data_IF_648507420462
#
_entry.id   IF_648507420462
#
_cell.length_a   1.000
_cell.length_b   1.000
_cell.length_c   1.000
_cell.angle_alpha   90.00
_cell.angle_beta   90.00
_cell.angle_gamma   90.00
#
_symmetry.space_group_name_H-M   'P 1'
#
loop_
_entity.id
_entity.type
_entity.pdbx_description
1 polymer ?
#
# COMPACT_ATOMS: atom_id res chain seq x y z
N UNK A 1 22.66 -6.66 5.49
CA UNK A 1 21.21 -6.40 6.06
C UNK A 1 19.96 -6.87 5.43
N UNK A 2 19.25 -7.43 5.99
CA UNK A 2 17.78 -7.60 5.09
C UNK A 2 16.58 -7.36 5.86
N UNK A 3 15.55 -6.43 5.00
CA UNK A 3 14.42 -6.23 5.34
C UNK A 3 13.58 -6.75 4.91
N UNK A 4 12.50 -6.93 6.10
CA UNK A 4 11.34 -7.74 5.14
C UNK A 4 10.39 -6.65 5.55
N UNK A 5 9.38 -6.10 4.78
CA UNK A 5 7.77 -5.27 4.58
C UNK A 5 6.97 -6.39 4.07
N UNK A 6 5.77 -6.28 5.23
CA UNK A 6 4.08 -6.86 4.78
C UNK A 6 2.96 -5.52 5.31
N UNK A 7 2.18 -5.57 4.09
CA UNK A 7 0.99 -5.09 4.27
C UNK A 7 -0.05 -6.15 3.90
N UNK A 8 -1.27 -5.75 4.98
CA UNK A 8 -1.82 -6.65 5.12
C UNK A 8 -3.48 -5.73 4.86
N UNK A 9 -3.77 -5.38 3.70
CA UNK A 9 -4.84 -5.30 3.48
C UNK A 9 -6.37 -5.33 4.39
N UNK A 10 -6.36 -4.01 5.12
CA UNK A 10 -7.56 -4.36 6.02
C UNK A 10 -7.48 -4.77 7.22
N UNK A 11 -6.31 -4.89 7.27
CA UNK A 11 -6.13 -5.02 8.91
C UNK A 11 -6.15 -4.01 10.21
N UNK A 12 -6.43 -4.71 11.49
CA UNK A 12 -6.32 -3.39 12.62
C UNK A 12 -5.28 -4.84 13.45
N UNK A 13 -5.07 -3.62 14.59
CA UNK A 13 -3.86 -4.56 15.55
C UNK A 13 -4.81 -5.21 16.73
N UNK A 14 -6.17 -4.85 16.29
CA UNK A 14 -7.24 -5.14 17.32
C UNK A 14 -7.47 -6.95 16.87
N UNK A 15 -7.82 -7.31 15.52
CA UNK A 15 -8.22 -8.03 14.80
C UNK A 15 -7.04 -9.02 15.33
N UNK A 16 -5.78 -8.69 14.90
CA UNK A 16 -4.56 -9.75 15.71
C UNK A 16 -4.95 -10.12 17.19
N UNK A 17 -5.25 -9.28 17.83
CA UNK A 17 -5.33 -9.58 19.50
C UNK A 17 -6.84 -10.41 19.74
N UNK A 18 -7.68 -9.88 18.71
CA UNK A 18 -8.92 -10.91 19.05
C UNK A 18 -9.24 -12.63 18.72
N UNK A 19 -7.75 -13.18 17.45
CA UNK A 19 -7.55 -14.29 17.72
C UNK A 19 -6.60 -14.76 18.38
N UNK A 20 -6.66 -16.25 17.87
CA UNK A 20 -4.81 -16.82 18.34
C UNK A 20 -4.30 -17.21 17.67
N UNK A 21 -3.75 -15.85 17.55
CA UNK A 21 -2.32 -15.97 16.96
C UNK A 21 -1.20 -15.78 17.52
N UNK A 22 -0.37 -16.89 18.38
CA UNK A 22 0.38 -16.42 19.19
C UNK A 22 1.93 -15.58 18.96
N UNK A 23 2.03 -15.98 17.19
CA UNK A 23 3.51 -16.08 16.96
C UNK A 23 3.15 -14.48 16.01
N UNK A 24 1.93 -14.11 15.71
CA UNK A 24 2.03 -12.18 15.10
C UNK A 24 1.85 -11.69 16.23
N UNK A 25 0.98 -11.79 17.53
CA UNK A 25 0.86 -11.74 19.06
C UNK A 25 2.30 -11.31 19.33
N UNK A 26 2.90 -12.49 19.74
CA UNK A 26 4.76 -12.19 20.20
C UNK A 26 5.42 -11.32 19.22
N UNK A 27 5.31 -11.40 18.30
CA UNK A 27 6.50 -10.01 17.34
C UNK A 27 5.37 -9.16 17.28
N UNK A 28 4.36 -8.93 17.26
CA UNK A 28 3.72 -7.37 17.39
C UNK A 28 4.15 -6.97 19.39
N UNK A 29 3.73 -8.08 20.22
CA UNK A 29 4.33 -7.24 21.52
C UNK A 29 6.35 -6.87 22.13
N UNK A 30 6.77 -7.30 20.62
CA UNK A 30 8.33 -7.10 20.75
C UNK A 30 8.36 -6.04 20.11
N UNK A 31 7.48 -5.60 18.86
CA UNK A 31 8.11 -4.81 17.69
C UNK A 31 7.78 -3.38 18.37
N UNK A 32 8.17 -2.01 17.60
CA UNK A 32 7.60 -0.81 17.66
C UNK A 32 6.46 -0.60 17.27
N UNK A 33 5.39 -0.12 17.83
CA UNK A 33 3.95 -0.09 16.87
C UNK A 33 3.88 1.50 16.86
N UNK A 34 3.56 1.67 15.81
CA UNK A 34 3.26 3.51 15.69
C UNK A 34 1.45 3.35 15.11
N UNK A 35 0.93 4.26 15.95
CA UNK A 35 -0.61 4.55 15.35
C UNK A 35 -0.31 5.25 14.30
N UNK A 36 -1.09 4.82 13.23
CA UNK A 36 -1.42 5.62 11.79
C UNK A 36 -2.83 5.74 11.79
N UNK A 37 -2.58 7.00 11.29
CA UNK A 37 -4.09 7.16 10.96
C UNK A 37 -3.91 7.40 9.44
N UNK A 38 -5.32 6.55 8.77
CA UNK A 38 -4.97 6.36 7.23
C UNK A 38 -6.73 6.50 6.51
N UNK A 39 -6.58 7.37 5.74
CA UNK A 39 -8.07 7.46 5.09
C UNK A 39 -8.12 6.67 3.77
N UNK A 40 -9.67 6.13 3.83
CA UNK A 40 -10.51 5.41 2.75
C UNK A 40 -9.80 5.78 1.75
N UNK A 41 -9.84 6.87 1.05
CA UNK A 41 -9.97 7.42 0.07
C UNK A 41 -8.16 7.41 -0.50
N UNK A 42 -7.42 7.28 0.06
CA UNK A 42 -5.74 7.35 -0.29
C UNK A 42 -5.29 5.19 -0.20
N UNK A 43 -6.38 4.69 0.64
CA UNK A 43 -5.91 3.54 0.82
C UNK A 43 -4.62 2.52 0.68
N UNK A 44 -3.32 3.75 1.35
CA UNK A 44 -2.29 3.30 1.82
C UNK A 44 -1.11 3.16 1.00
N UNK A 45 -1.53 1.81 -0.23
CA UNK A 45 -0.28 1.46 -0.81
C UNK A 45 0.37 2.32 -1.63
N UNK A 46 -0.27 3.63 -2.21
CA UNK A 46 0.71 4.64 -3.15
C UNK A 46 1.73 5.10 -2.04
N UNK A 47 1.32 5.15 -0.67
CA UNK A 47 1.84 5.78 0.04
C UNK A 47 3.01 5.36 0.67
N UNK A 48 2.76 3.67 0.89
CA UNK A 48 4.27 3.06 1.79
C UNK A 48 4.78 2.60 0.13
N UNK A 49 4.31 2.72 -1.10
CA UNK A 49 5.70 2.35 -2.17
C UNK A 49 5.97 3.76 -2.11
N UNK A 50 5.65 4.89 -1.91
CA UNK A 50 6.38 6.48 -2.45
C UNK A 50 6.72 7.35 -1.34
N UNK A 51 5.77 6.92 -0.55
CA UNK A 51 6.48 8.12 1.45
C UNK A 51 5.08 8.98 0.49
N UNK A 52 4.21 9.48 -0.23
CA UNK A 52 3.83 10.50 -0.51
C UNK A 52 2.52 10.34 -0.56
N UNK A 53 1.52 11.39 -0.01
CA UNK A 53 -0.03 11.16 0.38
C UNK A 53 -0.57 11.17 -1.10
N UNK A 54 -1.56 10.56 -1.37
CA UNK A 54 -2.50 10.81 -2.84
C UNK A 54 -2.86 11.68 -2.83
N UNK A 55 -3.11 12.84 -1.97
CA UNK A 55 -3.58 14.20 -2.50
C UNK A 55 -2.35 14.97 -3.00
N UNK A 56 -1.11 14.41 -3.40
CA UNK A 56 -0.02 14.93 -3.93
C UNK A 56 0.39 14.46 -4.84
N UNK A 57 0.16 12.90 -4.92
CA UNK A 57 0.66 12.01 -6.31
C UNK A 57 -0.96 11.31 -7.13
N UNK A 58 -1.77 12.42 -6.86
CA UNK A 58 -2.96 12.42 -7.35
C UNK A 58 -3.54 10.69 -6.96
N UNK A 59 -2.68 9.70 -6.51
CA UNK A 59 -3.58 8.20 -6.71
C UNK A 59 -4.47 7.98 -6.02
N UNK A 60 -5.64 8.77 -5.76
CA UNK A 60 -6.69 7.99 -4.72
C UNK A 60 -7.33 6.86 -5.64
N UNK A 61 -7.69 5.88 -4.67
CA UNK A 61 -8.35 4.58 -4.92
C UNK A 61 -9.46 4.76 -5.72
N UNK A 62 -10.43 5.68 -5.13
CA UNK A 62 -11.67 6.19 -6.08
C UNK A 62 -11.29 7.91 -6.23
N UNK A 63 -11.60 8.34 -7.53
CA UNK A 63 -11.33 9.74 -8.10
C UNK A 63 -12.91 10.35 -8.75
N UNK A 64 -13.38 11.11 -9.07
CA UNK A 64 -13.80 11.95 -9.54
C UNK A 64 -13.18 12.48 -10.86
N UNK A 65 -14.10 11.87 -11.93
CA UNK A 65 -13.51 12.22 -13.34
C UNK A 65 -13.47 13.81 -13.67
N UNK A 66 -14.14 14.45 -12.93
CA UNK A 66 -13.94 15.97 -13.29
C UNK A 66 -14.17 16.54 -14.45
N UNK A 67 -14.58 15.69 -15.74
CA UNK A 67 -15.22 15.68 -16.48
C UNK A 67 -16.80 16.33 -16.72
N UNK A 68 -17.48 16.89 -15.74
CA UNK A 68 -18.74 17.55 -15.78
C UNK A 68 -19.70 16.04 -15.09
N UNK A 69 -18.93 15.22 -15.45
CA UNK A 69 -20.37 13.90 -15.07
C UNK A 69 -19.91 13.76 -13.21
N UNK A 70 -21.30 13.22 -12.81
CA UNK A 70 -20.58 12.63 -11.52
C UNK A 70 -20.40 11.48 -10.90
N UNK A 71 -19.55 10.97 -12.10
CA UNK A 71 -19.06 9.66 -11.74
C UNK A 71 -17.59 9.86 -11.01
N UNK A 72 -17.72 8.80 -10.64
CA UNK A 72 -16.29 7.94 -9.70
C UNK A 72 -15.71 6.91 -10.67
N UNK A 73 -13.89 7.04 -10.67
CA UNK A 73 -13.32 5.99 -10.97
C UNK A 73 -12.96 5.08 -10.02
N UNK A 74 -13.43 4.20 -10.24
CA UNK A 74 -12.01 3.21 -9.33
C UNK A 74 -11.05 2.93 -10.02
N UNK A 75 -10.41 3.27 -10.82
CA UNK A 75 -9.05 3.03 -11.75
C UNK A 75 -7.91 3.64 -11.23
N UNK A 76 -7.68 2.97 -10.18
CA UNK A 76 -6.74 3.10 -8.96
C UNK A 76 -5.12 2.33 -10.46
N UNK A 77 -4.30 3.30 -10.60
CA UNK A 77 -2.88 2.64 -11.42
C UNK A 77 -1.82 3.32 -10.22
N UNK A 78 -1.08 2.64 -9.60
CA UNK A 78 0.44 2.98 -8.99
C UNK A 78 1.12 3.83 -9.92
N UNK A 79 1.48 3.13 -11.60
CA UNK A 79 2.52 3.78 -12.41
C UNK A 79 1.52 4.88 -12.86
N UNK A 80 0.36 5.79 -12.75
CA UNK A 80 0.27 6.72 -13.23
C UNK A 80 0.13 8.04 -12.60
N UNK A 81 0.69 7.62 -11.33
CA UNK A 81 1.33 8.97 -10.22
C UNK A 81 2.02 9.71 -11.07
N UNK A 82 3.21 9.00 -11.78
CA UNK A 82 4.62 9.61 -12.40
C UNK A 82 3.64 10.78 -13.63
N UNK A 83 2.46 10.45 -13.76
CA UNK A 83 1.52 11.70 -14.49
C UNK A 83 1.18 12.69 -14.30
N UNK A 84 1.16 12.21 -12.57
CA UNK A 84 0.38 13.72 -12.10
C UNK A 84 1.81 14.55 -11.39
N UNK A 85 2.70 13.77 -10.86
CA UNK A 85 4.06 14.22 -10.29
C UNK A 85 4.98 13.42 -10.63
N UNK A 86 6.05 14.34 -11.49
CA UNK A 86 7.47 13.06 -11.98
C UNK A 86 8.67 13.16 -11.41
N UNK A 87 8.45 13.78 -9.59
CA UNK A 87 9.26 13.84 -8.75
C UNK A 87 8.94 12.86 -7.95
N UNK A 88 7.74 12.24 -7.79
CA UNK A 88 7.51 10.89 -6.85
C UNK A 88 8.78 9.52 -7.53
N UNK A 89 9.26 8.84 -6.43
CA UNK A 89 10.25 7.97 -7.07
C UNK A 89 10.01 6.49 -5.83
N UNK A 90 9.24 5.72 -6.47
CA UNK A 90 8.85 4.21 -5.58
C UNK A 90 10.42 4.07 -4.87
N UNK A 91 9.84 3.46 -3.58
CA UNK A 91 10.69 3.19 -3.32
C UNK A 91 11.87 1.50 -3.69
N UNK A 92 11.16 0.82 -4.37
CA UNK A 92 12.34 0.33 -5.36
C UNK A 92 12.87 0.69 -6.27
N UNK A 93 13.08 1.77 -6.57
CA UNK A 93 13.85 2.83 -7.39
C UNK A 93 14.50 3.04 -6.88
N UNK A 94 14.51 3.73 -5.63
CA UNK A 94 15.39 4.39 -4.80
C UNK A 94 16.49 3.38 -4.26
N UNK A 95 15.50 2.23 -4.00
CA UNK A 95 16.98 1.39 -3.40
C UNK A 95 17.54 0.39 -4.56
N UNK A 96 17.20 0.41 -5.66
CA UNK A 96 17.71 0.18 -6.72
C UNK A 96 18.98 1.13 -7.02
N UNK A 97 18.38 2.45 -6.94
CA UNK A 97 19.97 3.29 -7.33
C UNK A 97 20.36 3.46 -6.37
N UNK A 98 20.80 2.97 -5.12
CA UNK A 98 22.09 2.39 -4.14
C UNK A 98 22.27 1.38 -4.21
N UNK A 99 21.95 0.65 -5.07
CA UNK A 99 22.52 -0.52 -5.02
C UNK A 99 22.25 -2.02 -4.64
N UNK A 100 21.18 -1.57 -4.04
CA UNK A 100 20.07 -2.76 -3.46
C UNK A 100 19.60 -3.67 -4.55
N UNK A 101 19.28 -5.05 -4.44
CA UNK A 101 18.38 -5.92 -4.72
C UNK A 101 17.12 -5.95 -3.83
N UNK A 102 16.15 -6.15 -4.55
CA UNK A 102 14.92 -6.12 -3.73
C UNK A 102 14.19 -6.92 -4.56
N UNK A 103 12.87 -7.40 -3.85
CA UNK A 103 11.93 -8.47 -4.27
C UNK A 103 10.53 -8.03 -3.63
N UNK A 104 9.89 -8.38 -4.81
CA UNK A 104 8.22 -7.58 -4.61
C UNK A 104 7.32 -8.29 -5.05
N UNK A 105 6.31 -8.29 -4.18
CA UNK A 105 5.23 -9.47 -4.53
C UNK A 105 4.26 -8.83 -4.16
N UNK A 106 2.81 -8.81 -5.47
CA UNK A 106 1.60 -8.71 -5.14
C UNK A 106 1.32 -6.98 -4.29
N UNK A 107 2.20 -5.90 -4.89
CA UNK A 107 1.20 -4.79 -5.05
C UNK A 107 0.58 -4.67 -5.65
N UNK A 108 -0.66 -4.03 -5.48
CA UNK A 108 -1.88 -3.42 -6.19
C UNK A 108 -1.46 -2.79 -7.55
N UNK A 109 -1.99 -3.29 -8.84
CA UNK A 109 -1.91 -2.11 -9.89
C UNK A 109 -0.51 -1.88 -10.62
N UNK A 110 -0.04 -3.05 -10.48
CA UNK A 110 1.36 -2.63 -11.09
C UNK A 110 1.52 -4.20 -11.77
N UNK A 111 0.60 -3.56 -12.59
CA UNK A 111 0.30 -4.26 -14.61
C UNK A 111 0.67 -3.34 -14.80
N UNK A 112 1.46 -3.21 -15.85
CA UNK A 112 2.82 -4.36 -15.88
C UNK A 112 3.94 -4.25 -15.00
N UNK A 113 4.55 -5.63 -14.67
CA UNK A 113 5.60 -5.48 -13.70
C UNK A 113 6.73 -4.46 -13.91
N UNK A 114 6.90 -3.23 -13.07
CA UNK A 114 8.41 -2.50 -12.88
C UNK A 114 9.31 -3.66 -12.92
N UNK A 115 10.88 -2.84 -13.88
CA UNK A 115 11.82 -3.63 -13.93
C UNK A 115 12.61 -3.35 -12.93
N UNK A 116 12.99 -4.20 -11.93
CA UNK A 116 14.05 -3.95 -10.76
C UNK A 116 15.23 -4.53 -10.96
N UNK A 117 16.50 -4.16 -10.40
CA UNK A 117 17.39 -5.18 -9.60
C UNK A 117 16.98 -6.37 -8.65
N UNK A 118 16.60 -7.71 -9.15
CA UNK A 118 15.88 -8.26 -8.14
C UNK A 118 14.72 -9.08 -8.97
N UNK A 119 13.66 -9.70 -8.29
CA UNK A 119 12.61 -9.75 -9.31
C UNK A 119 11.44 -9.02 -8.54
N UNK A 120 10.20 -8.98 -9.54
CA UNK A 120 9.14 -7.68 -9.25
C UNK A 120 7.94 -9.10 -9.56
N UNK A 121 6.88 -9.95 -8.90
CA UNK A 121 5.67 -10.29 -8.69
C UNK A 121 4.40 -9.15 -8.83
N UNK A 122 4.08 -8.86 -9.85
CA UNK A 122 2.80 -7.60 -10.12
C UNK A 122 1.10 -8.70 -9.32
N UNK A 123 1.23 -7.44 -8.70
CA UNK A 123 -0.07 -7.23 -8.28
C UNK A 123 -1.49 -6.83 -9.00
N UNK A 124 -2.70 -8.29 -8.89
CA UNK A 124 -3.96 -7.66 -9.86
C UNK A 124 -4.50 -7.60 -8.29
N UNK A 125 -5.08 -5.80 -8.56
CA UNK A 125 -6.25 -5.26 -7.93
C UNK A 125 -7.08 -6.02 -7.99
N UNK A 126 -7.70 -6.33 -7.12
CA UNK A 126 -9.75 -7.05 -7.18
C UNK A 126 -10.67 -5.54 -7.45
N UNK A 127 -10.92 -5.40 -9.29
CA UNK A 127 -11.84 -4.53 -8.98
C UNK A 127 -12.81 -4.94 -8.69
N UNK A 128 -13.46 -4.53 -7.31
CA UNK A 128 -14.89 -5.00 -6.59
C UNK A 128 -15.82 -3.95 -7.25
N UNK A 129 -16.35 -4.79 -8.33
CA UNK A 129 -17.77 -3.89 -9.22
C UNK A 129 -18.65 -4.41 -8.21
N UNK A 130 -19.63 -3.54 -8.08
CA UNK A 130 -20.91 -3.06 -7.08
C UNK A 130 -20.84 -3.17 -5.69
N UNK A 131 -20.14 -2.21 -5.08
CA UNK A 131 -20.84 -2.61 -3.39
C UNK A 131 -21.53 -0.94 -3.39
N UNK A 132 -22.78 -0.67 -2.85
CA UNK A 132 -23.63 -0.04 -2.79
C UNK A 132 -22.66 1.40 -1.71
N UNK A 133 -23.42 2.17 -1.36
CA UNK A 133 -22.72 3.18 -0.82
C UNK A 133 -22.83 3.41 0.82
N UNK A 134 -23.11 2.40 1.23
CA UNK A 134 -23.65 1.87 3.43
C UNK A 134 -22.38 1.65 3.79
N UNK A 135 -21.18 1.60 3.35
CA UNK A 135 -20.15 1.28 4.16
C UNK A 135 -18.95 2.39 4.35
N UNK A 136 -19.38 3.54 4.23
CA UNK A 136 -18.63 4.56 4.41
C UNK A 136 -17.99 4.98 5.71
N UNK A 137 -18.39 4.24 6.86
CA UNK A 137 -18.74 4.72 8.05
C UNK A 137 -17.32 4.21 9.37
N UNK A 138 -16.24 3.50 8.47
CA UNK A 138 -15.07 2.74 9.44
C UNK A 138 -13.58 3.76 9.19
N UNK A 139 -13.36 3.88 9.86
CA UNK A 139 -11.41 3.87 10.04
C UNK A 139 -11.19 2.63 10.36
N UNK A 140 -10.53 2.22 9.10
CA UNK A 140 -9.22 0.98 9.00
C UNK A 140 -7.92 1.45 9.69
N UNK A 141 -7.25 1.07 10.55
CA UNK A 141 -6.24 0.92 11.29
C UNK A 141 -5.38 -0.02 10.88
N UNK A 142 -4.10 0.89 9.95
CA UNK A 142 -3.22 -0.25 9.51
C UNK A 142 -1.97 -0.57 10.16
N UNK A 143 -1.34 -1.51 10.63
CA UNK A 143 -0.41 -1.62 11.16
C UNK A 143 0.86 -1.95 10.00
N UNK A 144 1.79 -1.05 10.30
CA UNK A 144 2.98 -2.31 9.22
C UNK A 144 4.18 -2.15 9.91
N UNK A 145 4.75 -3.73 9.83
CA UNK A 145 5.36 -4.41 10.65
C UNK A 145 6.38 -4.54 9.63
N UNK A 146 8.00 -4.06 10.20
CA UNK A 146 9.13 -3.80 10.05
C UNK A 146 9.83 -5.04 11.20
N UNK A 147 9.91 -6.43 10.17
CA UNK A 147 11.04 -7.58 10.80
C UNK A 147 12.34 -7.22 10.38
N UNK A 148 13.15 -6.97 11.39
CA UNK A 148 14.49 -7.07 10.94
C UNK A 148 15.25 -8.30 11.07
N UNK A 149 15.25 -9.13 10.35
CA UNK A 149 15.72 -10.36 10.55
C UNK A 149 17.53 -9.79 10.70
N UNK A 150 18.46 -10.16 11.52
CA UNK A 150 19.97 -10.28 12.07
C UNK A 150 20.41 -12.07 11.51
N UNK A 151 20.50 -12.37 10.62
CA UNK A 151 21.98 -13.89 10.58
C UNK A 151 22.79 -13.43 11.53
#
# INVERSE_FOLDING_TARGET
>A
MRYFLIEIDGDQEELFFRFNLPFIQENLSKGVNISLEEDLISRGWSEICTGVHASVSGAFYERMLMDGSYTVSSEYKLLDEHKVNTNIIPLWVALNANGYSVGIMNVPTTNIAPKVNGFFVSGGGVKLRNLSLEYLNRSQQMNNFLFNFSS
#
